data_IF_594405520463
#
_entry.id   IF_594405520463
#
_cell.length_a   1.000
_cell.length_b   1.000
_cell.length_c   1.000
_cell.angle_alpha   90.00
_cell.angle_beta   90.00
_cell.angle_gamma   90.00
#
_symmetry.space_group_name_H-M   'P 1'
#
loop_
_entity.id
_entity.type
_entity.pdbx_description
1 polymer ?
#
# COMPACT_ATOMS: atom_id res chain seq x y z
N UNK A 1 30.10 -6.54 -38.71
CA UNK A 1 29.55 -5.55 -37.73
C UNK A 1 28.00 -5.22 -37.52
N UNK A 2 27.36 -5.55 -36.54
CA UNK A 2 25.75 -5.68 -36.56
C UNK A 2 25.23 -3.97 -36.44
N UNK A 3 24.58 -3.56 -37.45
CA UNK A 3 23.76 -2.66 -37.75
C UNK A 3 23.01 -2.84 -36.08
N UNK A 4 23.32 -1.70 -34.98
CA UNK A 4 22.30 -1.83 -33.63
C UNK A 4 20.77 -1.03 -33.99
N UNK A 5 19.89 -2.06 -35.06
CA UNK A 5 19.13 -1.57 -34.94
C UNK A 5 17.97 -1.77 -33.50
N UNK A 6 17.35 -0.47 -33.10
CA UNK A 6 16.92 -0.84 -32.34
C UNK A 6 15.23 -1.42 -32.20
N UNK A 7 15.41 -2.29 -31.98
CA UNK A 7 14.01 -3.13 -32.62
C UNK A 7 12.77 -2.61 -31.06
N UNK A 8 12.03 -2.02 -31.75
CA UNK A 8 10.60 -1.78 -31.00
C UNK A 8 9.73 -2.99 -31.12
N UNK A 9 9.44 -3.78 -30.49
CA UNK A 9 8.21 -4.84 -30.43
C UNK A 9 7.42 -4.61 -29.41
N UNK A 10 5.94 -3.43 -29.44
CA UNK A 10 5.13 -3.71 -28.53
C UNK A 10 3.88 -4.02 -29.29
N UNK A 11 3.70 -5.18 -28.79
CA UNK A 11 2.00 -5.59 -29.12
C UNK A 11 1.16 -5.31 -28.38
N UNK A 12 -0.12 -4.62 -29.06
CA UNK A 12 -0.69 -4.03 -28.05
C UNK A 12 -2.06 -5.57 -27.72
N UNK A 13 -2.25 -4.63 -25.76
CA UNK A 13 -2.63 -5.52 -25.23
C UNK A 13 -4.15 -6.11 -25.54
N UNK A 14 -4.37 -7.30 -25.76
CA UNK A 14 -5.50 -8.12 -26.05
C UNK A 14 -6.34 -8.33 -25.33
N UNK A 15 -8.07 -7.88 -25.91
CA UNK A 15 -9.44 -8.93 -24.74
C UNK A 15 -8.60 -10.56 -24.26
N UNK A 16 -8.82 -10.77 -23.14
CA UNK A 16 -8.42 -11.97 -22.22
C UNK A 16 -6.69 -12.44 -22.61
N UNK A 17 -6.21 -11.64 -22.26
CA UNK A 17 -4.57 -12.34 -21.98
C UNK A 17 -4.72 -13.01 -20.29
N UNK A 18 -3.93 -13.57 -20.65
CA UNK A 18 -3.60 -14.92 -19.04
C UNK A 18 -2.77 -13.96 -17.93
N UNK A 19 -2.76 -14.20 -16.76
CA UNK A 19 -1.68 -13.42 -16.03
C UNK A 19 -0.52 -14.43 -16.43
N UNK A 20 0.84 -13.46 -16.65
CA UNK A 20 1.88 -14.13 -16.59
C UNK A 20 2.57 -14.64 -15.41
N UNK A 21 2.15 -15.73 -14.80
CA UNK A 21 2.93 -16.46 -13.48
C UNK A 21 4.33 -16.60 -14.05
N UNK A 22 4.70 -15.49 -13.36
CA UNK A 22 6.50 -15.62 -12.96
C UNK A 22 6.55 -15.91 -11.91
N UNK A 23 7.43 -16.97 -11.35
CA UNK A 23 7.42 -17.41 -9.39
C UNK A 23 9.15 -16.90 -9.37
N UNK A 24 9.26 -15.80 -8.31
CA UNK A 24 10.38 -15.53 -7.48
C UNK A 24 10.97 -16.62 -6.80
N UNK A 25 11.92 -17.59 -6.91
CA UNK A 25 12.12 -18.33 -5.84
C UNK A 25 13.29 -17.89 -4.83
N UNK A 26 13.50 -16.32 -5.12
CA UNK A 26 14.34 -15.96 -3.64
C UNK A 26 14.26 -14.62 -3.61
N UNK A 27 14.21 -13.53 -2.52
CA UNK A 27 14.04 -12.67 -2.34
C UNK A 27 15.56 -12.13 -1.46
N UNK A 28 16.91 -12.18 -2.54
CA UNK A 28 18.05 -12.23 -1.62
C UNK A 28 17.67 -10.50 -1.24
N UNK A 29 18.65 -10.33 0.42
CA UNK A 29 18.63 -9.90 1.43
C UNK A 29 17.12 -8.93 1.75
N UNK A 30 16.31 -9.75 1.73
CA UNK A 30 14.63 -9.52 2.02
C UNK A 30 13.80 -10.61 2.86
N UNK A 31 13.84 -9.98 3.77
CA UNK A 31 12.89 -10.95 5.18
C UNK A 31 10.80 -11.17 4.89
N UNK A 32 10.80 -9.94 3.69
CA UNK A 32 9.60 -10.53 3.08
C UNK A 32 9.79 -10.78 1.90
N UNK A 33 8.42 -11.48 1.33
CA UNK A 33 8.49 -12.43 0.04
C UNK A 33 7.36 -10.99 -1.09
N UNK A 34 7.36 -10.50 -1.46
CA UNK A 34 6.95 -9.46 -2.55
C UNK A 34 5.99 -10.63 -3.96
N UNK A 35 4.51 -10.77 -3.95
CA UNK A 35 4.39 -11.93 -4.27
C UNK A 35 2.87 -10.61 -5.43
N UNK A 36 3.62 -10.62 -6.58
CA UNK A 36 2.41 -9.91 -7.62
C UNK A 36 1.14 -11.05 -8.11
N UNK A 37 -0.08 -10.81 -7.37
CA UNK A 37 -1.20 -11.55 -7.43
C UNK A 37 -2.17 -11.09 -8.97
N UNK A 38 -1.67 -9.87 -9.43
CA UNK A 38 -2.51 -9.18 -10.08
C UNK A 38 -2.11 -8.08 -11.19
N UNK A 39 -2.57 -8.31 -12.02
CA UNK A 39 -2.08 -7.04 -13.71
C UNK A 39 -3.00 -6.45 -13.81
N UNK A 40 -2.78 -5.25 -14.68
CA UNK A 40 -3.64 -4.65 -15.54
C UNK A 40 -4.69 -3.70 -14.38
N UNK A 41 -5.45 -2.89 -15.06
CA UNK A 41 -6.51 -1.88 -14.45
C UNK A 41 -7.81 -1.39 -15.53
N UNK A 42 -8.94 -1.45 -14.80
CA UNK A 42 -10.23 -1.11 -15.43
C UNK A 42 -10.58 0.01 -15.31
N UNK A 43 -9.70 0.80 -14.13
CA UNK A 43 -10.32 2.13 -13.66
C UNK A 43 -10.13 3.63 -14.29
N UNK A 44 -9.57 3.19 -15.39
CA UNK A 44 -8.89 4.27 -16.58
C UNK A 44 -9.11 6.24 -16.11
N UNK A 45 -8.21 6.14 -14.29
CA UNK A 45 -8.13 7.08 -13.90
C UNK A 45 -7.82 8.31 -14.48
N UNK A 46 -8.40 9.97 -15.01
CA UNK A 46 -7.45 10.71 -16.05
C UNK A 46 -6.08 10.74 -15.73
N UNK A 47 -5.80 10.76 -14.85
CA UNK A 47 -4.05 11.51 -14.66
C UNK A 47 -3.18 9.53 -15.18
N UNK A 48 -4.05 8.55 -15.15
CA UNK A 48 -3.40 7.29 -15.14
C UNK A 48 -3.28 6.66 -16.51
N UNK A 49 -1.90 6.25 -16.82
CA UNK A 49 -2.03 5.77 -18.09
C UNK A 49 -1.52 4.13 -18.08
N UNK A 50 -1.36 3.40 -16.70
CA UNK A 50 -1.73 2.28 -16.63
C UNK A 50 -2.71 1.12 -17.27
N UNK A 51 -3.72 1.22 -17.75
CA UNK A 51 -4.94 1.01 -18.24
C UNK A 51 -4.59 0.81 -20.11
N UNK A 52 -3.82 1.55 -20.47
CA UNK A 52 -3.33 1.73 -21.50
C UNK A 52 -1.87 0.64 -21.76
N UNK A 53 -1.15 0.85 -20.97
CA UNK A 53 0.12 0.13 -20.94
C UNK A 53 0.04 -1.11 -20.22
N UNK A 54 -0.62 -1.46 -19.19
CA UNK A 54 -0.60 -2.89 -18.74
C UNK A 54 -1.73 -3.93 -19.55
N UNK A 55 -2.82 -3.01 -19.93
CA UNK A 55 -4.02 -3.73 -20.47
C UNK A 55 -5.16 -3.72 -19.19
N UNK A 56 -6.16 -4.80 -19.26
CA UNK A 56 -7.03 -5.08 -18.50
C UNK A 56 -6.54 -6.16 -17.34
N UNK A 57 -7.31 -6.43 -16.10
CA UNK A 57 -7.47 -6.74 -15.12
C UNK A 57 -7.09 -8.42 -15.43
N UNK A 58 -6.12 -8.75 -14.90
CA UNK A 58 -5.75 -10.26 -14.95
C UNK A 58 -5.08 -10.67 -13.26
N UNK A 59 -5.70 -11.76 -13.46
CA UNK A 59 -5.47 -12.42 -11.78
C UNK A 59 -4.30 -13.22 -12.26
N UNK A 60 -3.14 -13.98 -11.07
CA UNK A 60 -2.87 -15.09 -10.74
C UNK A 60 -3.76 -15.91 -10.78
N UNK A 61 -3.69 -17.37 -10.97
CA UNK A 61 -4.75 -18.65 -10.68
C UNK A 61 -4.04 -19.15 -8.49
N UNK A 62 -5.23 -19.01 -8.51
CA UNK A 62 -5.16 -19.60 -7.15
C UNK A 62 -4.03 -20.64 -6.32
N UNK A 63 -4.04 -21.53 -7.49
CA UNK A 63 -3.47 -22.79 -7.84
C UNK A 63 -1.28 -22.38 -7.66
N UNK A 64 -1.64 -21.41 -8.28
CA UNK A 64 0.00 -20.91 -8.65
C UNK A 64 0.29 -19.86 -7.44
N UNK A 65 -0.61 -19.88 -6.91
CA UNK A 65 -0.25 -18.47 -6.09
C UNK A 65 -0.06 -19.52 -4.42
N UNK A 66 -1.17 -20.41 -4.34
CA UNK A 66 -0.84 -21.17 -3.02
C UNK A 66 0.38 -22.18 -3.19
N UNK A 67 0.93 -22.61 -4.48
CA UNK A 67 2.30 -23.15 -5.11
C UNK A 67 3.31 -22.45 -4.26
N UNK A 68 3.62 -20.77 -5.19
CA UNK A 68 4.44 -20.13 -4.91
C UNK A 68 4.30 -19.90 -3.28
N UNK A 69 3.23 -19.86 -2.58
CA UNK A 69 3.48 -19.03 -1.15
C UNK A 69 4.34 -20.65 -0.29
N UNK A 70 3.68 -21.75 -0.91
CA UNK A 70 4.41 -22.91 -0.46
C UNK A 70 5.88 -22.41 -0.05
N UNK A 71 6.20 -22.53 -1.32
CA UNK A 71 7.86 -23.10 -1.67
C UNK A 71 8.11 -21.64 -0.51
N UNK A 72 7.86 -20.67 -0.79
CA UNK A 72 8.29 -19.51 0.13
C UNK A 72 8.53 -19.70 1.70
N UNK A 73 7.48 -20.32 2.26
CA UNK A 73 7.12 -20.76 3.57
C UNK A 73 8.14 -22.26 4.11
N UNK A 74 8.34 -22.52 2.81
CA UNK A 74 9.74 -23.52 3.07
C UNK A 74 10.93 -23.05 3.34
N UNK A 75 10.90 -21.93 2.16
CA UNK A 75 12.54 -21.30 2.33
C UNK A 75 12.41 -20.22 3.81
N UNK A 76 11.79 -20.58 4.85
CA UNK A 76 11.71 -19.41 5.90
C UNK A 76 10.97 -18.46 5.73
N UNK A 77 10.47 -18.06 4.78
CA UNK A 77 9.82 -16.79 5.06
C UNK A 77 8.41 -16.41 5.85
N UNK A 78 8.45 -15.18 6.86
CA UNK A 78 7.74 -14.95 7.23
C UNK A 78 6.35 -14.10 7.14
N UNK A 79 6.68 -13.44 6.37
CA UNK A 79 5.64 -12.55 5.90
C UNK A 79 5.67 -12.35 4.48
N UNK A 80 4.32 -12.64 3.78
CA UNK A 80 4.14 -12.35 2.53
C UNK A 80 3.45 -10.82 1.98
N UNK A 81 3.94 -10.10 1.55
CA UNK A 81 3.22 -9.14 0.09
C UNK A 81 2.57 -8.94 -0.83
N UNK A 82 1.10 -9.77 -0.42
CA UNK A 82 0.55 -9.55 -1.91
C UNK A 82 0.58 -8.16 -2.70
N UNK A 83 0.69 -8.01 -3.73
CA UNK A 83 0.77 -6.87 -4.29
C UNK A 83 -0.12 -7.12 -5.88
N UNK A 84 -0.22 -6.05 -6.89
CA UNK A 84 -0.92 -5.75 -7.84
C UNK A 84 -0.96 -4.44 -7.85
N UNK A 85 -1.61 -4.59 -9.82
CA UNK A 85 -2.00 -2.81 -10.17
C UNK A 85 -2.42 -2.11 -9.71
N UNK A 86 -4.06 -3.20 -9.38
CA UNK A 86 -5.24 -2.70 -8.75
C UNK A 86 -5.50 -4.19 -7.80
N UNK A 87 -4.97 -3.98 -6.98
CA UNK A 87 -4.91 -5.42 -6.26
C UNK A 87 -6.23 -5.87 -5.59
N UNK A 88 -7.31 -4.77 -4.91
CA UNK A 88 -8.62 -5.05 -4.78
C UNK A 88 -9.59 -5.75 -6.32
N UNK A 89 -9.20 -5.46 -7.38
CA UNK A 89 -9.46 -5.91 -8.72
C UNK A 89 -9.39 -7.50 -8.81
N UNK A 90 -8.65 -8.32 -7.93
CA UNK A 90 -7.77 -9.54 -7.98
C UNK A 90 -8.65 -10.26 -8.15
N UNK A 91 -9.13 -11.49 -9.06
CA UNK A 91 -10.40 -12.23 -9.17
C UNK A 91 -11.78 -11.88 -9.96
N UNK A 92 -11.89 -11.01 -10.31
CA UNK A 92 -12.88 -10.10 -11.30
C UNK A 92 -12.59 -11.23 -12.39
N UNK A 93 -11.80 -11.43 -13.13
CA UNK A 93 -11.37 -12.20 -14.63
C UNK A 93 -11.57 -13.92 -14.60
N UNK A 94 -11.30 -14.14 -12.95
CA UNK A 94 -11.43 -15.63 -12.39
C UNK A 94 -12.54 -16.27 -12.41
N UNK A 95 -13.60 -14.96 -11.53
CA UNK A 95 -14.83 -15.38 -10.87
C UNK A 95 -14.09 -15.38 -9.46
N UNK A 96 -13.14 -15.43 -8.89
CA UNK A 96 -12.57 -15.22 -7.53
C UNK A 96 -12.92 -13.81 -7.06
N UNK A 97 -12.43 -13.85 -5.20
CA UNK A 97 -12.10 -12.22 -4.83
C UNK A 97 -10.91 -11.95 -4.04
N UNK A 98 -10.58 -11.29 -3.92
CA UNK A 98 -9.13 -10.42 -3.40
C UNK A 98 -9.11 -11.31 -1.88
N UNK A 99 -10.44 -11.40 -0.84
CA UNK A 99 -10.47 -12.32 0.34
C UNK A 99 -10.54 -13.83 -0.08
N UNK A 100 -10.30 -14.44 -1.17
CA UNK A 100 -10.08 -15.89 -1.44
C UNK A 100 -8.76 -16.04 -1.34
N UNK A 101 -7.61 -15.32 -2.50
CA UNK A 101 -6.31 -15.02 -2.08
C UNK A 101 -5.85 -14.73 -0.94
N UNK A 102 -6.29 -13.97 0.25
CA UNK A 102 -5.80 -13.90 1.44
C UNK A 102 -6.05 -15.11 2.31
N UNK A 103 -7.03 -15.30 2.04
CA UNK A 103 -7.59 -16.72 3.43
C UNK A 103 -6.54 -17.62 2.83
N UNK A 104 -6.54 -18.60 1.56
CA UNK A 104 -5.31 -19.15 1.09
C UNK A 104 -4.39 -19.14 1.65
N UNK A 105 -3.86 -17.96 1.28
CA UNK A 105 -2.20 -17.74 1.93
C UNK A 105 -2.45 -17.14 3.30
N UNK A 106 -2.90 -17.10 4.31
CA UNK A 106 -3.14 -17.06 5.88
C UNK A 106 -3.54 -18.50 6.13
N UNK A 107 -3.70 -19.36 5.30
CA UNK A 107 -3.97 -20.53 5.98
C UNK A 107 -2.62 -21.61 5.80
N UNK A 108 -1.67 -20.86 4.89
CA UNK A 108 -0.75 -21.87 4.69
C UNK A 108 0.78 -21.98 5.79
N UNK A 109 0.87 -23.08 6.26
CA UNK A 109 1.71 -23.49 7.62
C UNK A 109 2.87 -22.56 7.39
N UNK A 110 3.91 -21.94 7.85
CA UNK A 110 5.15 -21.01 7.89
C UNK A 110 5.07 -19.77 7.94
N UNK A 111 4.07 -19.86 7.15
CA UNK A 111 3.62 -17.75 6.92
C UNK A 111 2.96 -17.65 8.43
N UNK A 112 3.52 -16.45 9.16
CA UNK A 112 3.12 -15.75 10.45
C UNK A 112 2.51 -14.38 9.76
N UNK A 113 2.50 -13.74 9.06
CA UNK A 113 1.65 -12.16 8.43
C UNK A 113 1.90 -12.17 6.95
N UNK A 114 0.75 -12.01 6.84
CA UNK A 114 0.36 -11.56 5.46
C UNK A 114 -0.40 -9.99 4.79
N UNK A 115 0.36 -9.51 3.88
CA UNK A 115 0.33 -7.62 4.05
C UNK A 115 -0.12 -7.86 2.83
N UNK A 116 -1.23 -5.99 2.77
CA UNK A 116 -1.82 -6.32 1.15
C UNK A 116 -1.10 -4.94 0.68
N UNK A 117 -0.91 -4.94 -0.83
CA UNK A 117 -0.40 -3.65 -1.30
C UNK A 117 -1.55 -2.70 -1.12
N UNK A 118 -1.48 -1.72 -2.53
CA UNK A 118 -2.53 -0.92 -2.47
C UNK A 118 -3.81 -0.96 -2.80
N UNK A 119 -4.78 -0.50 -1.91
CA UNK A 119 -6.32 -0.83 -2.06
C UNK A 119 -7.29 0.05 -2.94
N UNK A 120 -8.11 0.04 -3.54
CA UNK A 120 -9.50 0.74 -4.09
C UNK A 120 -10.56 0.77 -2.99
N UNK A 121 -10.64 2.07 -2.72
CA UNK A 121 -11.36 2.06 -1.58
C UNK A 121 -13.01 1.47 -1.73
N UNK A 122 -13.94 1.77 -2.94
CA UNK A 122 -14.95 1.18 -3.37
C UNK A 122 -15.15 -0.30 -3.37
N UNK A 123 -14.01 -1.17 -3.50
CA UNK A 123 -13.80 -2.52 -3.16
C UNK A 123 -13.71 -3.22 -2.02
N UNK A 124 -13.92 -2.03 -1.02
CA UNK A 124 -13.85 -2.78 0.51
C UNK A 124 -15.10 -2.26 1.28
N UNK A 125 -16.14 -3.45 0.82
CA UNK A 125 -17.30 -3.35 1.38
C UNK A 125 -17.07 -3.47 2.94
N UNK A 126 -18.30 -3.74 4.07
CA UNK A 126 -18.79 -3.85 5.19
C UNK A 126 -18.09 -5.14 5.29
N UNK A 127 -18.84 -6.14 4.41
CA UNK A 127 -19.12 -7.62 4.57
C UNK A 127 -17.05 -8.00 3.96
N UNK A 128 -16.76 -7.49 3.17
CA UNK A 128 -15.23 -7.53 2.66
C UNK A 128 -14.42 -7.01 3.92
N UNK A 129 -14.64 -6.00 4.45
CA UNK A 129 -13.54 -5.64 5.65
C UNK A 129 -14.18 -7.24 7.17
N UNK A 130 -15.37 -7.28 7.02
CA UNK A 130 -15.57 -8.36 8.24
C UNK A 130 -14.87 -9.71 7.94
N UNK A 131 -14.90 -10.03 6.25
CA UNK A 131 -14.06 -11.17 6.01
C UNK A 131 -12.67 -11.24 6.23
N UNK A 132 -11.83 -10.17 5.62
CA UNK A 132 -10.67 -10.21 5.70
C UNK A 132 -11.17 -9.83 7.76
N UNK A 133 -11.39 -9.58 8.38
CA UNK A 133 -10.64 -9.67 10.21
C UNK A 133 -10.92 -10.59 10.64
N UNK A 134 -11.00 -11.27 10.33
CA UNK A 134 -11.24 -12.85 9.95
C UNK A 134 -9.79 -13.74 10.28
N UNK A 135 -9.32 -12.90 9.74
CA UNK A 135 -7.90 -13.84 9.10
C UNK A 135 -6.50 -12.93 10.30
N UNK A 136 -6.57 -13.70 11.38
CA UNK A 136 -5.71 -13.69 12.26
C UNK A 136 -3.86 -13.03 11.63
N UNK A 137 -3.43 -13.80 10.49
CA UNK A 137 -2.32 -13.32 10.28
C UNK A 137 -2.10 -11.70 9.05
N UNK A 138 -3.56 -11.56 8.39
CA UNK A 138 -3.47 -10.29 7.79
C UNK A 138 -3.10 -9.06 9.05
N UNK A 139 -1.93 -8.44 8.20
CA UNK A 139 -1.71 -7.22 8.84
C UNK A 139 -2.68 -6.16 8.99
N UNK A 140 -2.77 -5.62 10.19
CA UNK A 140 -3.72 -4.42 10.14
C UNK A 140 -3.37 -2.92 9.43
N UNK A 141 -2.53 -3.13 8.27
CA UNK A 141 -1.99 -1.60 7.43
C UNK A 141 -2.69 -1.64 6.37
N UNK A 142 -3.47 -0.87 5.94
CA UNK A 142 -4.26 -0.61 4.75
C UNK A 142 -3.62 0.46 4.19
N UNK A 143 -3.19 0.30 3.12
CA UNK A 143 -2.77 1.58 2.00
C UNK A 143 -4.37 1.86 1.25
N UNK A 144 -4.98 2.46 1.25
CA UNK A 144 -5.91 3.47 0.44
C UNK A 144 -5.79 4.36 -0.36
N UNK A 145 -6.37 4.29 -1.41
CA UNK A 145 -5.63 5.37 -2.58
C UNK A 145 -7.08 5.91 -2.17
N UNK A 146 -6.73 7.37 -2.04
CA UNK A 146 -7.28 8.62 -1.42
C UNK A 146 -7.06 9.42 -2.85
N UNK A 147 -6.27 9.80 -3.11
CA UNK A 147 -5.66 10.80 -4.56
C UNK A 147 -6.46 12.44 -3.99
N UNK A 148 -7.25 12.88 -3.36
CA UNK A 148 -7.62 13.87 -2.93
C UNK A 148 -8.69 13.92 -2.09
N UNK A 149 -8.93 14.68 -1.16
CA UNK A 149 -10.43 14.85 -0.20
C UNK A 149 -10.67 15.93 -0.13
N UNK A 150 -11.12 15.92 -1.36
CA UNK A 150 -12.32 17.13 -2.42
C UNK A 150 -13.33 16.11 -3.40
N UNK A 151 -14.36 16.25 -3.51
CA UNK A 151 -14.97 15.38 -4.28
C UNK A 151 -14.97 15.63 -5.84
N UNK A 152 -15.12 17.45 -5.94
CA UNK A 152 -15.05 17.71 -6.91
C UNK A 152 -13.57 17.57 -7.95
N UNK A 153 -12.79 17.34 -7.12
CA UNK A 153 -11.35 16.82 -7.44
C UNK A 153 -11.02 15.26 -7.69
N UNK A 154 -12.34 14.15 -7.19
CA UNK A 154 -12.08 12.85 -7.25
C UNK A 154 -12.68 12.92 -8.56
N UNK A 155 -14.16 13.69 -8.79
CA UNK A 155 -14.92 13.60 -10.00
C UNK A 155 -13.69 13.73 -10.83
N UNK A 156 -13.00 15.15 -11.00
CA UNK A 156 -12.24 15.09 -12.08
C UNK A 156 -11.22 14.26 -12.32
N UNK A 157 -11.11 13.83 -11.24
CA UNK A 157 -10.23 12.63 -11.47
C UNK A 157 -10.60 11.03 -12.05
N UNK A 158 -11.44 11.02 -12.31
CA UNK A 158 -12.25 10.11 -12.34
C UNK A 158 -12.55 9.04 -11.31
N UNK A 159 -12.27 9.45 -10.13
CA UNK A 159 -12.55 8.68 -8.82
C UNK A 159 -14.19 8.01 -8.60
N UNK A 160 -14.26 7.16 -8.55
CA UNK A 160 -15.78 6.68 -8.37
C UNK A 160 -16.07 6.13 -6.73
N UNK A 161 -15.57 7.44 -5.87
CA UNK A 161 -16.19 7.23 -4.37
C UNK A 161 -15.84 8.74 -4.36
N UNK A 162 -16.57 8.81 -3.08
CA UNK A 162 -16.89 10.70 -2.10
C UNK A 162 -15.81 10.00 -1.23
N UNK A 163 -15.66 11.22 -0.53
CA UNK A 163 -14.74 11.28 1.31
C UNK A 163 -15.68 11.04 1.84
N UNK A 164 -17.24 11.01 1.75
CA UNK A 164 -17.67 10.00 3.38
C UNK A 164 -17.70 8.85 2.85
N UNK A 165 -17.76 8.17 1.40
CA UNK A 165 -17.77 6.66 1.58
C UNK A 165 -16.48 6.17 2.20
N UNK A 166 -15.09 7.36 1.89
CA UNK A 166 -13.49 6.93 2.32
C UNK A 166 -13.42 7.13 3.82
N UNK A 167 -14.24 7.89 4.19
CA UNK A 167 -14.62 8.10 6.03
C UNK A 167 -14.94 6.96 6.75
N UNK A 168 -16.16 6.42 5.68
CA UNK A 168 -16.84 4.70 6.05
C UNK A 168 -16.29 3.94 6.52
N UNK A 169 -15.30 3.63 5.36
CA UNK A 169 -14.52 2.66 4.86
C UNK A 169 -13.34 2.53 6.49
N UNK A 170 -12.25 3.77 6.13
CA UNK A 170 -11.33 3.75 7.39
C UNK A 170 -12.22 3.44 8.86
N UNK A 171 -13.35 3.92 8.74
CA UNK A 171 -13.73 3.80 10.52
C UNK A 171 -14.35 2.29 10.61
N UNK A 172 -14.91 1.44 9.36
CA UNK A 172 -14.96 -0.17 9.75
C UNK A 172 -13.36 -0.74 9.75
N UNK A 173 -12.43 -0.32 8.89
CA UNK A 173 -11.12 -0.97 9.17
C UNK A 173 -10.59 -0.78 10.49
N UNK A 174 -10.80 0.08 11.54
CA UNK A 174 -10.42 1.14 12.48
C UNK A 174 -11.10 0.00 13.31
N UNK A 175 -12.68 -0.44 13.33
CA UNK A 175 -13.36 -1.23 14.09
C UNK A 175 -13.10 -2.60 14.17
N UNK A 176 -12.82 -2.97 12.82
CA UNK A 176 -12.57 -4.51 12.90
C UNK A 176 -11.07 -5.01 13.32
N UNK A 177 -10.13 -4.08 12.99
CA UNK A 177 -8.57 -4.32 13.33
C UNK A 177 -7.99 -3.16 14.54
N UNK A 178 -7.57 -3.95 15.31
CA UNK A 178 -6.99 -3.14 16.34
C UNK A 178 -6.17 -2.48 16.17
N UNK A 179 -5.47 -1.23 16.24
CA UNK A 179 -4.34 -0.77 16.16
C UNK A 179 -4.29 -0.72 14.43
N UNK A 180 -5.09 -0.21 13.85
CA UNK A 180 -5.29 -0.27 12.18
C UNK A 180 -4.49 1.63 11.49
N UNK A 181 -3.02 0.63 10.91
CA UNK A 181 -2.45 1.96 10.36
C UNK A 181 -3.21 1.70 8.57
N UNK A 182 -3.86 3.44 8.58
CA UNK A 182 -4.22 3.15 7.48
C UNK A 182 -3.44 4.28 6.66
N UNK A 183 -2.62 4.40 5.70
CA UNK A 183 -1.95 4.92 4.78
C UNK A 183 -2.31 5.26 3.44
N UNK A 184 -2.19 6.19 2.78
CA UNK A 184 -2.63 7.23 1.59
C UNK A 184 -1.44 7.57 0.25
N UNK A 185 -1.95 7.81 -0.51
CA UNK A 185 -1.94 8.38 -1.52
C UNK A 185 -2.13 9.80 -1.58
N UNK A 186 -1.57 10.74 -1.75
CA UNK A 186 -2.53 12.89 -1.97
C UNK A 186 -1.90 13.11 -2.84
N UNK A 187 -2.42 13.59 -3.95
CA UNK A 187 -1.77 14.28 -5.03
C UNK A 187 -2.33 16.05 -5.05
N UNK A 188 -1.56 16.29 -5.33
CA UNK A 188 -1.70 18.39 -5.26
C UNK A 188 -1.74 19.11 -6.57
N UNK A 189 -2.00 19.75 -6.62
CA UNK A 189 -2.60 20.44 -7.53
C UNK A 189 -2.94 19.91 -9.07
N UNK A 190 -3.69 19.00 -9.04
CA UNK A 190 -4.78 18.68 -10.29
C UNK A 190 -5.20 19.93 -10.93
N UNK A 191 -5.07 19.53 -12.40
CA UNK A 191 -5.62 20.28 -13.47
C UNK A 191 -7.89 21.01 -12.67
N UNK A 192 -7.02 22.51 -12.77
CA UNK A 192 -8.86 22.60 -11.98
C UNK A 192 -9.16 22.77 -10.74
N UNK A 193 -8.13 22.39 -9.99
CA UNK A 193 -7.95 22.37 -8.32
C UNK A 193 -7.78 23.67 -7.69
N UNK A 194 -9.11 23.99 -6.95
CA UNK A 194 -8.94 25.31 -6.67
C UNK A 194 -8.43 25.77 -5.12
N UNK A 195 -8.44 26.85 -4.45
CA UNK A 195 -7.28 27.09 -3.23
C UNK A 195 -8.53 26.20 -2.12
N UNK A 196 -9.93 26.64 -2.26
CA UNK A 196 -11.00 25.75 -1.52
C UNK A 196 -11.36 24.63 -1.52
N UNK A 197 -10.67 23.87 -2.69
CA UNK A 197 -10.43 22.40 -2.72
C UNK A 197 -9.38 21.92 -1.94
N UNK A 198 -8.16 22.39 -2.55
CA UNK A 198 -7.31 21.95 -1.50
C UNK A 198 -7.11 22.03 -0.11
N UNK A 199 -7.91 23.51 0.45
CA UNK A 199 -7.92 23.42 1.54
C UNK A 199 -9.12 22.44 2.44
N UNK A 200 -9.88 21.56 1.24
CA UNK A 200 -11.12 20.89 2.10
C UNK A 200 -10.03 19.46 1.92
N UNK A 201 -9.40 19.34 1.11
CA UNK A 201 -8.67 17.84 0.75
C UNK A 201 -7.34 17.96 1.88
N UNK A 202 -7.02 19.45 2.41
CA UNK A 202 -6.03 19.02 3.70
C UNK A 202 -6.65 18.89 4.98
N UNK A 203 -7.63 19.46 5.07
CA UNK A 203 -8.50 19.11 6.15
C UNK A 203 -8.93 17.95 6.44
N UNK A 204 -9.99 16.87 5.47
CA UNK A 204 -10.01 15.57 5.40
C UNK A 204 -8.58 15.23 5.33
N UNK A 205 -7.54 15.04 5.10
CA UNK A 205 -6.13 14.63 5.31
C UNK A 205 -6.17 14.37 7.30
N UNK A 206 -5.76 15.91 7.52
CA UNK A 206 -6.08 15.92 8.89
C UNK A 206 -7.10 15.28 9.69
N UNK A 207 -8.46 15.16 9.37
CA UNK A 207 -9.51 14.76 9.91
C UNK A 207 -8.71 13.00 9.86
N UNK A 208 -9.07 12.82 8.84
CA UNK A 208 -8.65 11.33 8.72
C UNK A 208 -7.19 10.35 9.61
N UNK A 209 -6.48 11.32 9.99
CA UNK A 209 -5.15 11.22 11.08
C UNK A 209 -4.79 10.00 10.31
N UNK A 210 -3.82 10.12 8.85
CA UNK A 210 -3.28 8.73 8.53
C UNK A 210 -2.35 8.90 9.19
N UNK A 211 -1.41 7.33 9.07
CA UNK A 211 -0.37 7.20 9.96
C UNK A 211 0.82 7.06 9.08
N UNK A 212 0.48 7.26 7.42
CA UNK A 212 1.58 8.08 6.32
C UNK A 212 0.55 8.21 4.85
N UNK A 213 1.05 9.07 4.68
CA UNK A 213 0.64 10.09 3.57
C UNK A 213 1.80 10.23 2.47
N UNK A 214 2.02 9.71 1.03
CA UNK A 214 2.43 9.87 0.16
C UNK A 214 2.47 11.25 -0.53
N UNK A 215 2.88 12.46 -0.43
CA UNK A 215 2.39 13.56 -1.19
C UNK A 215 2.98 13.76 -2.45
N UNK A 216 2.10 14.16 -3.51
CA UNK A 216 2.92 14.05 -4.93
C UNK A 216 2.00 15.40 -5.75
N UNK A 217 3.28 15.82 -6.30
CA UNK A 217 2.65 17.22 -7.12
C UNK A 217 2.02 16.53 -8.31
N UNK A 218 0.87 16.49 -8.65
CA UNK A 218 0.59 16.46 -10.30
C UNK A 218 1.53 16.74 -10.93
N UNK A 219 1.59 15.54 -12.06
CA UNK A 219 3.38 15.82 -13.28
C UNK A 219 1.85 15.35 -14.26
N UNK A 220 1.81 15.95 -15.65
CA UNK A 220 1.42 15.89 -16.95
C UNK A 220 1.89 14.67 -17.27
N UNK A 221 1.35 13.91 -17.71
CA UNK A 221 1.64 12.30 -18.45
C UNK A 221 0.87 12.65 -19.76
N UNK A 222 1.29 12.71 -20.69
CA UNK A 222 1.50 12.19 -22.02
C UNK A 222 0.21 11.17 -22.57
N UNK A 223 -0.86 11.28 -23.21
CA UNK A 223 -1.50 10.08 -23.55
C UNK A 223 -2.40 9.83 -22.20
N UNK A 224 -2.83 10.61 -21.05
CA UNK A 224 -3.54 10.82 -20.64
C UNK A 224 -4.44 11.92 -20.06
N UNK A 225 -6.02 11.85 -20.31
CA UNK A 225 -7.24 13.12 -20.46
C UNK A 225 -6.84 14.28 -19.24
N UNK A 226 -5.98 13.93 -18.32
CA UNK A 226 -6.05 15.43 -17.57
C UNK A 226 -4.49 15.74 -18.10
N UNK A 227 -3.68 15.47 -18.84
CA UNK A 227 -2.43 15.88 -19.49
C UNK A 227 -3.00 17.25 -20.70
N UNK A 228 -4.21 17.06 -20.97
CA UNK A 228 -4.45 17.99 -21.84
C UNK A 228 -5.65 19.27 -21.33
N UNK A 229 -6.27 18.76 -19.67
CA UNK A 229 -6.90 19.31 -18.81
C UNK A 229 -7.05 21.11 -18.92
N UNK A 230 -7.76 21.52 -19.06
CA UNK A 230 -7.76 23.07 -19.00
C UNK A 230 -7.42 23.90 -17.25
N UNK A 231 -7.06 24.39 -17.17
CA UNK A 231 -6.37 24.78 -15.95
C UNK A 231 -5.77 24.17 -15.31
N UNK A 232 -4.41 24.14 -15.85
CA UNK A 232 -3.09 23.54 -15.06
C UNK A 232 -2.73 24.86 -13.89
N UNK A 233 -2.71 23.76 -12.91
CA UNK A 233 -2.02 24.56 -11.79
C UNK A 233 -0.63 25.03 -12.03
N UNK A 234 0.29 25.91 -11.67
CA UNK A 234 1.63 26.28 -11.94
C UNK A 234 2.67 25.40 -10.90
N UNK A 235 3.65 25.14 -11.55
CA UNK A 235 4.79 24.35 -9.84
C UNK A 235 4.89 25.07 -9.06
N UNK A 236 4.89 26.94 -9.02
CA UNK A 236 5.04 27.17 -8.02
C UNK A 236 4.04 26.89 -6.96
N UNK A 237 2.91 27.27 -7.32
CA UNK A 237 1.63 26.60 -6.27
C UNK A 237 1.63 25.30 -5.72
N UNK A 238 2.26 24.63 -6.83
CA UNK A 238 2.42 22.65 -6.55
C UNK A 238 2.55 22.40 -5.67
N UNK A 239 4.43 23.27 -5.00
CA UNK A 239 5.03 22.90 -4.64
C UNK A 239 5.04 24.08 -3.11
N UNK A 240 3.59 24.58 -2.67
CA UNK A 240 3.12 25.18 -1.78
C UNK A 240 2.09 24.16 -1.29
N UNK A 241 1.37 23.93 -2.05
CA UNK A 241 0.53 22.75 -1.33
C UNK A 241 1.39 21.32 -0.97
N UNK A 242 2.20 21.16 -1.58
CA UNK A 242 2.79 19.94 -1.20
C UNK A 242 3.50 19.76 0.32
N UNK A 243 3.95 21.39 0.42
CA UNK A 243 5.07 21.55 1.40
C UNK A 243 4.00 21.42 2.99
N UNK A 244 2.32 21.94 2.75
CA UNK A 244 1.75 22.60 3.33
C UNK A 244 0.81 21.00 3.98
N UNK A 245 0.56 19.91 2.97
CA UNK A 245 0.36 18.86 3.05
C UNK A 245 0.76 17.81 3.68
N UNK A 246 2.28 17.88 3.35
CA UNK A 246 3.23 17.29 3.66
C UNK A 246 3.58 18.00 5.84
N UNK A 247 3.36 19.01 5.57
CA UNK A 247 2.86 19.55 7.13
C UNK A 247 2.12 19.02 8.45
N UNK A 248 1.21 18.88 7.51
CA UNK A 248 -0.06 18.22 8.39
C UNK A 248 0.22 17.03 8.31
N UNK A 249 0.80 15.99 6.85
CA UNK A 249 -0.08 14.73 7.40
C UNK A 249 1.45 14.44 7.82
N UNK A 250 2.64 15.08 8.20
CA UNK A 250 3.35 14.72 9.50
C UNK A 250 3.15 14.26 11.20
N UNK A 251 2.11 15.94 11.17
CA UNK A 251 1.51 16.10 12.56
C UNK A 251 0.74 14.64 12.78
N UNK A 252 0.16 14.33 11.41
CA UNK A 252 -1.02 13.18 11.76
C UNK A 252 0.03 11.61 12.36
N UNK A 253 1.52 11.37 11.46
CA UNK A 253 1.93 10.69 11.71
C UNK A 253 2.63 10.69 12.92
N UNK A 254 3.06 11.68 13.25
CA UNK A 254 4.11 11.60 14.39
C UNK A 254 3.07 11.17 15.45
N UNK A 255 1.35 12.17 15.63
CA UNK A 255 0.35 11.32 16.88
C UNK A 255 0.09 9.74 16.84
N UNK A 256 0.46 9.33 15.14
CA UNK A 256 0.07 7.80 15.14
C UNK A 256 1.65 7.18 16.00
N UNK A 257 2.69 7.42 15.81
CA UNK A 257 4.11 6.92 16.42
C UNK A 257 3.70 6.99 17.76
N UNK A 258 2.88 8.00 18.56
CA UNK A 258 3.30 8.30 19.59
C UNK A 258 2.08 7.42 20.33
N UNK A 259 1.59 6.98 19.57
CA UNK A 259 0.30 5.79 20.25
C UNK A 259 1.14 4.82 20.44
N UNK A 260 1.97 4.05 20.02
CA UNK A 260 2.39 3.23 19.72
C UNK A 260 3.37 2.65 21.18
N UNK A 261 3.91 4.14 21.68
CA UNK A 261 4.50 4.10 22.92
C UNK A 261 3.77 3.13 24.30
N UNK A 262 4.49 2.39 25.11
CA UNK A 262 3.58 1.91 25.84
C UNK A 262 2.69 0.45 25.63
N UNK A 263 3.17 -0.12 24.46
CA UNK A 263 2.60 -1.11 23.42
C UNK A 263 3.47 -2.39 23.45
N UNK A 264 3.32 -3.55 23.76
CA UNK A 264 4.04 -4.52 23.27
C UNK A 264 3.99 -4.80 21.33
N UNK A 265 4.55 -4.82 20.73
CA UNK A 265 4.65 -5.53 19.24
C UNK A 265 5.90 -6.30 18.74
N UNK A 266 5.15 -7.16 18.34
CA UNK A 266 5.98 -7.97 17.43
C UNK A 266 6.38 -7.41 16.15
N UNK A 267 7.97 -7.48 15.95
CA UNK A 267 8.28 -6.59 15.08
C UNK A 267 9.38 -7.73 14.04
N UNK A 268 8.87 -7.95 13.28
CA UNK A 268 9.76 -8.61 11.93
C UNK A 268 11.26 -7.55 11.49
N UNK A 269 12.37 -8.25 12.39
CA UNK A 269 13.47 -7.54 11.93
C UNK A 269 14.16 -7.93 10.93
N UNK A 270 14.36 -6.59 9.99
CA UNK A 270 14.60 -6.69 8.77
C UNK A 270 16.10 -6.66 8.88
N UNK A 271 17.26 -5.62 9.48
CA UNK A 271 18.39 -5.54 9.00
C UNK A 271 18.75 -5.59 10.44
N UNK A 272 20.30 -5.39 10.48
CA UNK A 272 21.48 -4.44 11.29
C UNK A 272 21.75 -2.63 10.42
N UNK A 273 21.27 -2.17 11.40
CA UNK A 273 22.10 -0.61 10.85
C UNK A 273 22.51 -0.26 11.40
N UNK A 274 23.50 -0.42 12.43
CA UNK A 274 24.24 -0.26 13.13
C UNK A 274 25.00 -1.40 14.28
N UNK A 275 25.91 -1.63 14.95
CA UNK A 275 26.63 -2.02 15.60
C UNK A 275 25.34 -2.65 16.83
N UNK A 276 24.60 -3.90 17.01
CA UNK A 276 23.84 -4.54 17.83
C UNK A 276 23.04 -3.54 17.82
N UNK A 277 22.15 -2.85 16.47
CA UNK A 277 20.74 -1.95 16.69
C UNK A 277 20.48 -2.80 15.29
N UNK A 278 19.29 -3.02 15.20
CA UNK A 278 18.38 -3.57 14.70
C UNK A 278 17.05 -2.82 14.60
N UNK A 279 16.73 -2.55 13.32
CA UNK A 279 15.64 -2.36 12.51
C UNK A 279 14.79 -3.23 11.64
N UNK A 280 13.45 -2.81 12.59
CA UNK A 280 12.35 -3.90 11.71
C UNK A 280 10.72 -3.54 11.87
N UNK A 281 9.91 -3.98 11.83
CA UNK A 281 8.61 -3.72 11.48
C UNK A 281 7.25 -4.43 12.05
N UNK A 282 6.82 -3.59 12.82
CA UNK A 282 5.61 -4.30 13.32
C UNK A 282 4.60 -4.53 12.67
N UNK A 283 3.09 -5.21 12.37
CA UNK A 283 2.17 -5.99 12.24
C UNK A 283 1.26 -4.74 11.69
N UNK A 284 1.50 -3.78 11.86
CA UNK A 284 1.15 -2.37 11.95
C UNK A 284 1.41 -1.40 10.57
N UNK A 285 3.05 -1.69 10.23
CA UNK A 285 3.67 -1.27 9.74
C UNK A 285 4.13 0.05 10.32
N UNK A 286 4.73 -0.27 11.73
CA UNK A 286 5.43 1.27 12.46
C UNK A 286 7.07 0.36 12.04
N UNK A 287 7.74 1.53 11.94
CA UNK A 287 9.15 1.42 11.75
C UNK A 287 9.86 1.03 13.38
N UNK A 288 10.48 0.04 13.98
CA UNK A 288 10.83 0.21 15.16
C UNK A 288 12.42 -0.55 15.03
N UNK A 289 13.27 0.25 15.87
CA UNK A 289 14.60 0.59 16.38
C UNK A 289 14.98 0.02 17.55
N UNK A 290 15.88 -1.19 18.06
CA UNK A 290 16.12 -1.29 18.95
C UNK A 290 17.54 -2.30 19.29
N UNK A 291 18.24 -2.25 20.63
CA UNK A 291 19.40 -3.01 20.31
C UNK A 291 19.51 -4.53 21.20
N UNK A 292 20.19 -5.16 20.37
CA UNK A 292 20.50 -6.53 20.59
C UNK A 292 22.03 -6.84 20.28
N UNK A 293 22.26 -7.94 21.16
CA UNK A 293 23.80 -8.26 21.23
C UNK A 293 23.72 -10.23 20.07
N UNK A 294 22.27 -10.40 19.83
CA UNK A 294 22.08 -11.84 18.64
C UNK A 294 21.31 -11.14 17.84
N UNK A 295 21.67 -11.92 16.92
CA UNK A 295 21.50 -11.60 15.39
C UNK A 295 20.45 -12.20 15.21
N UNK A 296 19.23 -10.65 15.17
CA UNK A 296 17.84 -11.60 15.39
C UNK A 296 17.31 -11.12 13.14
N UNK A 297 18.13 -11.06 12.73
CA UNK A 297 17.30 -10.86 11.48
C UNK A 297 16.39 -11.82 10.80
N UNK A 298 15.84 -11.72 10.29
CA UNK A 298 14.83 -12.46 9.80
C UNK A 298 13.65 -13.07 10.80
N UNK A 299 14.09 -12.65 12.07
CA UNK A 299 12.75 -12.86 13.18
C UNK A 299 11.98 -12.18 13.69
N UNK A 300 10.74 -12.42 14.40
CA UNK A 300 9.70 -11.73 14.64
C UNK A 300 10.41 -11.50 16.28
N UNK A 301 10.43 -10.53 17.04
CA UNK A 301 10.44 -10.47 18.06
C UNK A 301 9.72 -9.31 18.53
N UNK A 302 9.31 -9.74 19.81
CA UNK A 302 8.07 -8.82 20.87
C UNK A 302 8.97 -7.58 21.30
N UNK A 303 8.79 -6.63 21.30
CA UNK A 303 9.54 -5.57 21.53
C UNK A 303 8.52 -4.45 22.44
N UNK A 304 9.06 -4.16 23.74
CA UNK A 304 8.40 -2.99 24.28
C UNK A 304 8.69 -1.81 23.97
N UNK A 305 7.77 -0.96 23.00
CA UNK A 305 8.09 0.40 22.11
C UNK A 305 8.09 1.25 23.01
N UNK A 306 9.12 2.08 23.53
CA UNK A 306 9.02 2.80 24.57
C UNK A 306 9.73 4.46 24.13
N UNK A 307 9.87 4.80 23.03
CA UNK A 307 10.06 5.84 22.24
C UNK A 307 9.37 6.22 21.40
N UNK A 308 8.87 7.51 20.50
CA UNK A 308 8.48 7.69 18.95
C UNK A 308 9.98 8.99 18.96
N UNK A 309 10.29 8.85 17.57
CA UNK A 309 10.69 9.78 16.54
C UNK A 309 10.12 10.44 15.88
N UNK A 310 10.62 11.12 15.13
CA UNK A 310 9.78 11.68 13.67
C UNK A 310 9.49 11.09 12.88
N UNK A 311 10.13 9.59 12.89
CA UNK A 311 10.47 8.68 11.45
C UNK A 311 9.94 7.15 12.13
N UNK A 312 10.20 6.82 13.32
CA UNK A 312 9.96 5.47 13.46
C UNK A 312 10.14 5.74 15.11
N UNK A 313 10.19 4.27 15.76
CA UNK A 313 10.06 4.12 17.40
C UNK A 313 11.18 3.49 17.72
N UNK A 314 11.12 3.52 19.23
CA UNK A 314 12.42 2.53 19.81
C UNK A 314 12.26 1.90 20.67
N UNK A 315 12.52 1.03 20.69
CA UNK A 315 12.08 -0.06 21.91
C UNK A 315 12.75 -0.91 22.68
N UNK A 316 12.45 -1.95 23.47
CA UNK A 316 13.16 -2.99 24.19
C UNK A 316 12.83 -4.21 24.23
N UNK A 317 13.41 -5.22 24.07
CA UNK A 317 13.02 -6.75 23.28
C UNK A 317 12.74 -6.91 25.11
N UNK A 318 11.36 -7.79 24.75
CA UNK A 318 11.15 -8.53 25.84
C UNK A 318 11.46 -9.56 25.89
N UNK A 319 12.65 -9.67 26.98
CA UNK A 319 13.11 -11.47 27.27
C UNK A 319 12.10 -12.35 26.56
N UNK A 320 11.94 -12.99 25.63
CA UNK A 320 12.11 -14.81 25.79
C UNK A 320 12.97 -15.24 26.39
#
# INVERSE_FOLDING_TARGET
LSTRQRIIDIVPHQTKEKFESMSVENFYERTRAFIKIQDGCNRFCSYCIIPYARGRVRSKPLDDLIAEVTQLAEKGYKEIVLTGINLSAFGQDINLHLCDAVEAVCAINGIERVRLGSLEPEQLSEDVIIRLSKQQKLCPQFHLSLQSGCDETLKRMNRHYTTEEYRTIVQNLRNAFDNAAITTDIMVGFPGETEEEFMQSLEFAKEISFSKVHVFAYSQRPGTKACNAPNQITKKVKETRSKQMMHVTNQTKQAFLNQQCGTIQDVLVEREINTNLYEGYTANYTPVQFHSDKNLCGQLVAVHITKANENDCYGIPTTA
#
